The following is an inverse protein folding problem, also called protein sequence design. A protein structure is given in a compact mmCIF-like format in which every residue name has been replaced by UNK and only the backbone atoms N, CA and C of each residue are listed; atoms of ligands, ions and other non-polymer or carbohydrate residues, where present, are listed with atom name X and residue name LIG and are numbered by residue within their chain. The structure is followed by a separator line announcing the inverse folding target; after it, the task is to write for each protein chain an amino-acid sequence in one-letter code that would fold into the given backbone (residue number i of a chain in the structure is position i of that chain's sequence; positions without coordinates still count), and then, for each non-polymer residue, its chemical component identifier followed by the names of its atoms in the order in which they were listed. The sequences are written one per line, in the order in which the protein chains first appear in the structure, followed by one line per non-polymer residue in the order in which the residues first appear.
data_IF_637113263404
#
_entry.id   IF_637113263404
#
_cell.length_a   1.000
_cell.length_b   1.000
_cell.length_c   1.000
_cell.angle_alpha   90.00
_cell.angle_beta   90.00
_cell.angle_gamma   90.00
#
_symmetry.space_group_name_H-M   'P 1'
#
loop_
_entity.id
_entity.type
_entity.pdbx_description
1 polymer ?
#
# COMPACT_ATOMS: atom_id res chain seq x y z
N UNK A 1 -13.20 3.08 -19.15
CA UNK A 1 -12.06 2.69 -20.00
C UNK A 1 -12.47 0.99 -19.79
N UNK A 2 -12.90 0.24 -20.94
CA UNK A 2 -13.74 -1.35 -20.82
C UNK A 2 -13.18 -2.50 -20.23
N UNK A 3 -13.55 -3.07 -19.16
CA UNK A 3 -12.43 -3.93 -18.60
C UNK A 3 -12.12 -5.21 -19.66
N UNK A 4 -11.07 -5.71 -20.59
CA UNK A 4 -10.87 -6.43 -21.68
C UNK A 4 -11.48 -7.57 -21.41
N UNK A 5 -11.23 -8.44 -19.89
CA UNK A 5 -11.59 -9.53 -19.30
C UNK A 5 -12.99 -9.53 -20.08
N UNK A 6 -14.05 -8.95 -19.46
CA UNK A 6 -15.54 -9.43 -19.67
C UNK A 6 -15.99 -9.41 -20.94
N UNK A 7 -15.23 -8.68 -21.79
CA UNK A 7 -15.12 -8.14 -23.51
C UNK A 7 -15.40 -9.17 -24.01
N UNK A 8 -13.56 -9.74 -23.96
CA UNK A 8 -13.00 -11.00 -24.73
C UNK A 8 -13.99 -12.43 -24.06
N UNK A 9 -14.40 -12.49 -22.84
CA UNK A 9 -15.08 -13.64 -22.49
C UNK A 9 -16.34 -13.63 -23.21
N UNK A 10 -17.03 -12.94 -22.91
CA UNK A 10 -18.17 -12.52 -24.11
C UNK A 10 -18.05 -13.22 -25.68
N UNK A 11 -17.13 -12.36 -26.30
CA UNK A 11 -17.32 -12.68 -27.41
C UNK A 11 -16.82 -14.41 -27.74
N UNK A 12 -16.01 -14.45 -26.98
CA UNK A 12 -15.23 -16.13 -27.14
C UNK A 12 -16.64 -16.99 -26.69
N UNK A 13 -17.89 -17.19 -25.68
CA UNK A 13 -19.12 -16.89 -25.35
C UNK A 13 -20.18 -17.00 -26.13
N UNK A 14 -20.30 -16.26 -26.90
CA UNK A 14 -20.99 -15.85 -27.98
C UNK A 14 -20.28 -16.82 -29.32
N UNK A 15 -19.17 -16.84 -29.23
CA UNK A 15 -18.43 -17.59 -30.63
C UNK A 15 -18.62 -19.14 -30.59
N UNK A 16 -18.61 -19.61 -29.11
CA UNK A 16 -18.87 -21.27 -28.73
C UNK A 16 -20.34 -21.21 -28.91
N UNK A 17 -21.45 -20.19 -28.72
CA UNK A 17 -22.82 -20.80 -29.02
C UNK A 17 -22.62 -20.42 -30.21
N UNK A 18 -22.65 -19.64 -30.70
CA UNK A 18 -22.63 -19.56 -32.42
C UNK A 18 -22.52 -21.02 -32.98
N UNK A 19 -21.02 -21.78 -32.82
CA UNK A 19 -20.31 -23.14 -33.61
C UNK A 19 -21.70 -24.20 -32.89
N UNK A 20 -22.27 -24.11 -31.54
CA UNK A 20 -22.74 -24.75 -30.96
C UNK A 20 -24.15 -24.77 -31.51
N UNK A 21 -24.54 -23.68 -32.04
CA UNK A 21 -26.08 -23.79 -33.10
C UNK A 21 -26.31 -23.98 -34.25
N UNK A 22 -24.63 -23.86 -34.77
CA UNK A 22 -24.89 -24.30 -36.35
C UNK A 22 -24.34 -25.90 -36.27
N UNK A 23 -23.35 -26.28 -35.61
CA UNK A 23 -23.68 -28.23 -35.55
C UNK A 23 -25.15 -28.18 -35.30
N UNK A 24 -25.34 -27.81 -34.12
CA UNK A 24 -26.88 -28.72 -33.73
C UNK A 24 -28.06 -28.48 -35.07
N UNK A 25 -27.86 -27.28 -35.53
CA UNK A 25 -29.14 -27.16 -37.05
C UNK A 25 -28.65 -27.31 -38.08
N UNK A 26 -27.30 -27.85 -38.39
CA UNK A 26 -26.69 -27.62 -39.73
C UNK A 26 -26.36 -29.24 -39.88
N UNK A 27 -27.06 -30.40 -40.02
CA UNK A 27 -26.83 -31.76 -40.11
C UNK A 27 -25.26 -32.12 -41.11
N UNK A 28 -25.07 -31.23 -41.87
CA UNK A 28 -23.45 -31.60 -42.66
C UNK A 28 -22.57 -30.81 -41.86
N UNK A 29 -22.75 -30.53 -40.66
CA UNK A 29 -21.54 -29.90 -40.20
C UNK A 29 -21.03 -30.80 -38.89
N UNK A 30 -20.39 -31.64 -38.95
CA UNK A 30 -20.22 -32.43 -37.74
C UNK A 30 -19.07 -31.51 -36.94
N UNK A 31 -18.80 -32.21 -35.39
CA UNK A 31 -18.82 -31.59 -34.52
C UNK A 31 -16.80 -31.46 -34.24
N UNK A 32 -16.51 -30.75 -34.04
CA UNK A 32 -14.79 -30.63 -34.09
C UNK A 32 -13.85 -29.68 -33.20
N UNK A 33 -13.70 -30.54 -32.29
CA UNK A 33 -12.86 -30.10 -31.04
C UNK A 33 -12.24 -29.03 -31.45
N UNK A 34 -11.29 -28.91 -32.61
CA UNK A 34 -10.42 -28.17 -33.38
C UNK A 34 -11.00 -26.93 -33.00
N UNK A 35 -12.15 -26.90 -33.44
CA UNK A 35 -12.70 -25.08 -33.11
C UNK A 35 -13.09 -24.31 -32.36
N UNK A 36 -13.21 -25.45 -31.21
CA UNK A 36 -13.59 -25.28 -30.44
C UNK A 36 -12.07 -24.70 -29.35
N UNK A 37 -11.35 -25.47 -29.79
CA UNK A 37 -9.59 -25.42 -29.11
C UNK A 37 -9.07 -23.67 -29.72
N UNK A 38 -9.33 -23.77 -30.95
CA UNK A 38 -9.21 -22.34 -32.17
C UNK A 38 -9.59 -20.87 -31.28
N UNK A 39 -11.06 -21.15 -31.16
CA UNK A 39 -11.71 -20.05 -30.70
C UNK A 39 -11.34 -19.29 -29.15
N UNK A 40 -10.85 -20.91 -28.61
CA UNK A 40 -10.39 -20.39 -27.14
C UNK A 40 -9.04 -20.20 -27.38
N UNK A 41 -8.47 -20.51 -28.02
CA UNK A 41 -6.55 -19.65 -28.32
C UNK A 41 -6.58 -18.27 -28.55
N UNK A 42 -7.23 -18.08 -29.75
CA UNK A 42 -7.89 -16.38 -30.23
C UNK A 42 -7.74 -15.93 -29.26
N UNK A 43 -9.36 -16.03 -28.08
CA UNK A 43 -9.72 -15.47 -27.02
C UNK A 43 -8.50 -15.09 -26.00
N UNK A 44 -7.44 -16.15 -25.96
CA UNK A 44 -6.48 -16.27 -24.92
C UNK A 44 -5.31 -15.35 -25.31
N UNK A 45 -4.78 -15.61 -26.86
CA UNK A 45 -3.76 -14.80 -27.12
C UNK A 45 -4.02 -13.27 -27.02
N UNK A 46 -5.58 -13.09 -27.21
CA UNK A 46 -6.05 -11.66 -27.52
C UNK A 46 -5.77 -10.97 -26.19
N UNK A 47 -6.27 -11.91 -25.31
CA UNK A 47 -6.41 -11.58 -23.64
C UNK A 47 -5.12 -11.40 -23.19
N UNK A 48 -4.07 -12.05 -23.36
CA UNK A 48 -2.48 -12.19 -23.40
C UNK A 48 -1.74 -10.92 -24.09
N UNK A 49 -2.11 -10.40 -25.19
CA UNK A 49 -1.78 -9.44 -25.70
C UNK A 49 -2.41 -8.12 -25.12
N UNK A 50 -3.30 -8.23 -24.91
CA UNK A 50 -3.87 -6.50 -23.88
C UNK A 50 -2.78 -6.13 -22.69
N UNK A 51 -2.66 -7.50 -22.26
CA UNK A 51 -1.95 -7.38 -21.26
C UNK A 51 -0.45 -7.26 -20.82
N UNK A 52 -0.07 -7.57 -21.93
CA UNK A 52 1.63 -7.42 -22.27
C UNK A 52 1.83 -6.09 -22.88
N UNK A 53 1.02 -5.60 -23.65
CA UNK A 53 0.59 -4.00 -23.79
C UNK A 53 0.84 -3.07 -22.75
N UNK A 54 -0.14 -3.30 -21.64
CA UNK A 54 -0.48 -2.65 -20.41
C UNK A 54 1.15 -3.06 -19.71
N UNK A 55 1.46 -3.80 -19.82
CA UNK A 55 2.69 -3.90 -18.95
C UNK A 55 3.80 -3.13 -19.37
N UNK A 56 3.91 -3.49 -20.65
CA UNK A 56 5.35 -2.31 -21.35
C UNK A 56 4.63 -0.91 -21.38
N UNK A 57 3.83 -0.75 -21.35
CA UNK A 57 3.31 1.05 -21.14
C UNK A 57 4.04 1.17 -19.73
N UNK A 58 3.62 0.27 -18.74
CA UNK A 58 3.61 0.65 -17.28
C UNK A 58 5.44 0.95 -17.30
N UNK A 59 6.12 -0.10 -17.90
CA UNK A 59 7.52 -0.19 -17.51
C UNK A 59 7.90 0.94 -18.70
N UNK A 60 7.63 1.49 -19.06
CA UNK A 60 8.20 2.80 -19.90
C UNK A 60 8.15 3.99 -18.98
N UNK A 61 6.71 4.33 -18.31
CA UNK A 61 6.54 5.20 -17.46
C UNK A 61 7.11 4.60 -16.06
N UNK A 62 7.99 3.63 -15.76
CA UNK A 62 8.34 3.21 -14.40
C UNK A 62 9.74 3.16 -15.21
N UNK A 63 10.27 3.16 -16.05
CA UNK A 63 11.69 3.43 -16.89
C UNK A 63 11.71 5.02 -16.95
N UNK A 64 10.92 5.95 -17.25
CA UNK A 64 10.81 7.04 -17.21
C UNK A 64 11.23 7.87 -15.64
N UNK A 65 10.66 7.87 -15.15
CA UNK A 65 10.30 8.15 -13.76
C UNK A 65 11.42 7.60 -12.40
N UNK A 66 11.61 6.48 -13.02
CA UNK A 66 13.03 5.89 -11.72
C UNK A 66 14.40 5.70 -12.48
N UNK A 67 14.36 5.82 -14.10
CA UNK A 67 16.04 4.74 -14.37
C UNK A 67 17.13 5.84 -14.13
N UNK A 68 17.72 5.62 -14.13
CA UNK A 68 19.24 6.43 -13.46
C UNK A 68 19.39 6.88 -11.82
N UNK A 69 18.22 7.16 -11.09
CA UNK A 69 18.11 8.07 -9.96
C UNK A 69 18.67 6.84 -8.84
N UNK A 70 19.15 7.70 -8.05
CA UNK A 70 19.82 6.84 -7.03
C UNK A 70 18.63 6.52 -5.93
N UNK A 71 18.80 5.93 -4.97
CA UNK A 71 17.81 4.85 -4.25
C UNK A 71 16.72 6.29 -3.39
N UNK A 72 17.55 7.27 -2.89
CA UNK A 72 17.12 8.35 -2.26
C UNK A 72 15.95 9.04 -3.22
N UNK A 73 16.37 9.50 -4.45
CA UNK A 73 16.08 10.06 -5.45
C UNK A 73 14.52 9.69 -5.82
N UNK A 74 14.66 8.10 -5.89
CA UNK A 74 13.67 7.46 -6.49
C UNK A 74 12.40 7.20 -4.91
N UNK A 75 13.02 7.05 -3.93
CA UNK A 75 11.69 7.51 -2.78
C UNK A 75 11.03 8.60 -2.80
N UNK A 76 11.95 10.23 -2.86
CA UNK A 76 11.74 11.41 -3.19
C UNK A 76 10.65 11.60 -4.30
N UNK A 77 10.56 10.89 -5.27
CA UNK A 77 9.90 10.93 -6.71
C UNK A 77 9.21 9.79 -6.07
N UNK A 78 8.89 9.32 -5.58
CA UNK A 78 7.61 8.34 -5.32
C UNK A 78 6.48 8.87 -4.32
N UNK A 79 5.41 7.63 -4.28
CA UNK A 79 4.20 7.70 -3.50
C UNK A 79 4.77 8.02 -2.22
N UNK A 80 5.84 8.03 -1.73
CA UNK A 80 6.09 7.13 -0.12
C UNK A 80 6.67 9.42 0.32
N UNK A 81 6.83 9.71 -0.97
CA UNK A 81 8.09 10.81 -0.88
C UNK A 81 7.96 11.58 0.41
N UNK A 82 6.62 12.12 1.31
CA UNK A 82 6.56 12.62 2.54
C UNK A 82 6.83 11.81 3.51
N UNK A 83 6.62 10.48 3.50
CA UNK A 83 6.80 9.65 4.62
C UNK A 83 8.26 9.03 4.62
N UNK A 84 8.93 9.12 3.57
CA UNK A 84 10.52 9.31 3.66
C UNK A 84 11.30 10.73 3.99
N UNK A 85 10.73 11.29 3.77
CA UNK A 85 10.90 12.80 4.30
C UNK A 85 10.65 13.18 5.82
N UNK A 86 9.48 13.06 6.30
CA UNK A 86 8.95 12.87 7.54
C UNK A 86 9.96 11.80 8.47
N UNK A 87 10.17 10.59 8.09
CA UNK A 87 11.03 9.69 9.12
C UNK A 87 12.31 9.62 9.16
N UNK A 88 13.14 10.40 7.85
CA UNK A 88 14.32 10.87 7.92
C UNK A 88 14.44 12.10 8.82
N UNK A 89 13.43 13.40 9.20
CA UNK A 89 13.62 14.10 10.36
C UNK A 89 13.18 13.12 11.01
N UNK A 90 12.52 12.46 11.97
CA UNK A 90 12.66 11.73 12.97
C UNK A 90 14.12 11.03 13.37
N UNK A 91 14.81 10.50 12.30
CA UNK A 91 15.94 10.10 12.38
C UNK A 91 16.71 11.13 12.84
N UNK A 92 16.82 12.30 12.77
CA UNK A 92 17.73 13.23 13.01
C UNK A 92 17.79 14.03 14.44
N UNK A 93 16.50 13.28 15.23
CA UNK A 93 16.01 13.86 15.94
C UNK A 93 16.11 12.79 17.68
N UNK A 94 15.70 11.68 16.91
CA UNK A 94 15.56 10.70 18.36
C UNK A 94 17.29 9.63 18.14
N UNK A 95 17.58 10.27 20.07
CA UNK A 95 18.53 9.55 20.47
C UNK A 95 18.16 9.32 21.49
N UNK A 96 18.54 8.02 22.07
CA UNK A 96 20.20 7.24 21.34
C UNK A 96 19.40 5.99 20.57
N UNK A 97 20.31 5.76 19.96
CA UNK A 97 20.40 4.74 18.45
C UNK A 97 19.48 3.56 18.91
N UNK A 98 19.21 3.43 20.27
CA UNK A 98 18.54 2.28 20.62
C UNK A 98 17.37 2.53 21.02
N UNK A 99 16.39 3.60 20.83
CA UNK A 99 15.62 4.26 21.03
C UNK A 99 13.97 4.26 20.72
N UNK A 100 13.51 3.17 21.73
CA UNK A 100 12.09 2.81 21.14
C UNK A 100 10.72 3.75 20.92
N UNK A 101 10.43 3.05 19.33
CA UNK A 101 9.86 3.90 18.65
C UNK A 101 8.76 3.14 18.57
N UNK A 102 7.04 3.90 18.98
CA UNK A 102 5.90 3.41 18.76
C UNK A 102 5.24 4.01 17.62
N UNK A 103 4.66 3.77 16.65
CA UNK A 103 3.96 4.67 15.10
C UNK A 103 2.34 3.56 15.51
N UNK A 104 1.94 4.75 15.73
CA UNK A 104 0.36 4.67 15.71
C UNK A 104 0.00 5.31 14.54
N UNK A 105 -1.10 4.46 13.84
CA UNK A 105 -1.77 4.80 12.57
C UNK A 105 -3.14 4.30 11.93
N UNK A 106 -3.75 4.93 11.47
CA UNK A 106 -5.17 3.83 11.41
C UNK A 106 -5.09 3.29 10.10
N UNK A 107 -4.05 3.54 9.17
CA UNK A 107 -3.59 3.31 7.99
C UNK A 107 -2.45 2.04 7.66
N UNK A 108 -2.89 0.91 7.50
CA UNK A 108 -2.13 -0.34 7.92
C UNK A 108 -0.71 0.15 6.76
N UNK A 109 -0.79 0.78 5.29
CA UNK A 109 0.14 0.72 4.80
C UNK A 109 1.29 1.62 5.42
N UNK A 110 0.61 2.75 5.24
CA UNK A 110 1.18 3.95 6.11
C UNK A 110 1.60 3.50 7.47
N UNK A 111 1.30 3.05 8.40
CA UNK A 111 2.00 2.24 9.93
C UNK A 111 3.17 1.71 9.14
N UNK A 112 3.21 0.80 8.60
CA UNK A 112 3.89 -0.51 8.24
C UNK A 112 5.01 0.19 7.19
N UNK A 113 4.50 1.06 5.93
CA UNK A 113 5.74 1.46 5.18
C UNK A 113 6.86 2.54 6.57
N UNK A 114 6.13 3.50 7.21
CA UNK A 114 6.52 4.11 8.66
C UNK A 114 7.59 3.15 8.97
N UNK A 115 7.21 2.09 9.78
CA UNK A 115 8.07 1.43 10.45
C UNK A 115 9.48 0.98 9.72
N UNK A 116 9.05 0.78 8.37
CA UNK A 116 10.10 0.02 7.82
C UNK A 116 10.99 1.09 7.09
N UNK A 117 10.59 2.45 7.47
CA UNK A 117 11.80 3.48 7.28
C UNK A 117 12.42 3.73 8.29
N UNK A 118 11.86 3.58 9.47
CA UNK A 118 12.37 4.01 10.39
C UNK A 118 13.68 3.09 11.10
N UNK A 119 13.78 1.76 10.54
CA UNK A 119 15.10 0.95 10.40
C UNK A 119 16.16 1.66 10.98
N UNK A 120 17.38 1.43 11.69
CA UNK A 120 17.16 0.33 12.21
C UNK A 120 17.05 0.07 13.70
N UNK A 121 16.02 1.56 14.57
CA UNK A 121 15.67 1.76 15.52
C UNK A 121 14.94 1.00 16.13
N UNK A 122 14.45 0.42 17.38
CA UNK A 122 13.66 -0.34 17.86
C UNK A 122 12.07 0.01 17.93
N UNK A 123 11.72 -0.01 16.37
CA UNK A 123 10.68 0.23 16.09
C UNK A 123 9.43 -0.96 16.65
N UNK A 124 8.12 -0.22 16.92
CA UNK A 124 7.42 -0.99 17.26
C UNK A 124 5.79 -0.86 16.61
N UNK A 125 5.10 -1.27 15.90
CA UNK A 125 3.75 -1.36 14.90
C UNK A 125 2.78 -2.21 15.09
N UNK A 126 1.61 -1.92 15.31
CA UNK A 126 0.83 -3.06 15.64
C UNK A 126 -0.37 -2.98 14.51
N UNK A 127 -1.10 -3.94 13.68
CA UNK A 127 -1.98 -3.84 12.65
C UNK A 127 -3.46 -3.88 13.17
N UNK A 128 -3.32 -4.07 14.75
CA UNK A 128 -4.62 -4.34 15.35
C UNK A 128 -5.17 -2.92 16.26
N UNK A 129 -6.30 -2.79 16.45
CA UNK A 129 -6.96 -2.20 17.13
C UNK A 129 -6.30 -0.94 17.87
N UNK A 130 -5.62 -1.78 18.96
CA UNK A 130 -4.74 -0.98 19.77
C UNK A 130 -3.34 -0.76 19.04
N UNK A 131 -3.12 0.92 18.60
CA UNK A 131 -2.20 1.13 17.72
C UNK A 131 -0.78 1.07 18.39
N UNK A 132 -1.03 1.70 19.68
CA UNK A 132 -0.01 2.09 21.01
C UNK A 132 0.06 0.67 21.95
N UNK A 133 0.70 0.16 22.63
CA UNK A 133 0.54 -0.84 23.62
C UNK A 133 0.13 0.21 24.87
N UNK A 134 -0.66 -0.50 25.81
CA UNK A 134 -1.35 -0.02 26.91
C UNK A 134 0.08 0.89 27.58
N UNK A 135 -0.63 2.47 28.33
CA UNK A 135 0.59 2.93 28.87
C UNK A 135 1.71 2.35 30.06
N UNK A 136 1.23 1.33 30.52
CA UNK A 136 2.39 0.87 31.47
C UNK A 136 3.67 0.40 31.10
N UNK A 137 3.69 0.09 29.34
CA UNK A 137 4.66 -0.29 29.24
C UNK A 137 5.63 0.67 28.19
N UNK A 138 4.74 2.02 28.69
CA UNK A 138 5.78 2.84 28.09
C UNK A 138 6.53 3.66 28.86
N UNK A 139 7.42 4.24 28.73
CA UNK A 139 8.15 4.84 29.65
C UNK A 139 8.81 5.95 29.36
N UNK A 140 9.34 7.09 30.38
CA UNK A 140 10.20 8.30 29.98
C UNK A 140 11.02 7.76 29.14
N UNK A 141 11.09 8.65 27.93
CA UNK A 141 12.33 8.64 26.59
C UNK A 141 11.51 8.03 25.57
N UNK A 142 10.41 7.22 25.63
CA UNK A 142 10.34 6.40 24.64
C UNK A 142 9.60 7.57 23.16
N UNK A 143 9.76 7.27 22.40
CA UNK A 143 9.00 7.95 21.13
C UNK A 143 7.97 7.71 20.65
N UNK A 144 7.00 8.44 20.36
CA UNK A 144 5.84 8.26 19.96
C UNK A 144 5.81 8.52 18.48
N UNK A 145 5.12 7.98 17.41
CA UNK A 145 5.15 8.26 15.58
C UNK A 145 3.71 8.16 15.71
N UNK A 146 2.89 9.61 15.34
CA UNK A 146 1.09 9.51 15.18
C UNK A 146 1.00 9.84 13.75
N UNK A 147 0.51 9.04 13.20
CA UNK A 147 0.92 9.46 11.60
C UNK A 147 -1.12 8.96 10.96
N UNK A 148 -1.52 9.72 10.39
CA UNK A 148 -3.18 9.84 9.82
C UNK A 148 -3.80 9.10 10.80
N UNK A 149 -3.83 9.39 12.32
CA UNK A 149 -4.28 8.61 13.50
C UNK A 149 -5.77 9.46 13.95
N UNK A 150 -6.81 9.36 14.11
CA UNK A 150 -8.27 9.79 14.44
C UNK A 150 -8.47 9.43 16.19
N UNK A 151 -7.55 8.30 16.07
CA UNK A 151 -7.41 8.18 17.56
C UNK A 151 -6.86 9.00 18.88
N UNK A 152 -5.58 9.17 18.24
CA UNK A 152 -4.96 9.85 18.70
C UNK A 152 -4.82 10.93 19.11
N UNK A 153 -5.51 11.93 20.05
CA UNK A 153 -5.21 13.48 20.69
C UNK A 153 -3.81 13.57 21.07
N UNK A 154 -3.64 14.74 20.42
CA UNK A 154 -2.50 15.84 21.28
C UNK A 154 -3.11 16.96 22.10
N UNK A 155 -2.99 17.07 23.58
CA UNK A 155 -3.49 18.82 23.77
C UNK A 155 -2.52 19.41 24.69
N UNK A 156 -2.28 19.77 23.74
CA UNK A 156 -1.06 20.78 23.92
C UNK A 156 -1.05 21.67 25.22
N UNK A 157 -1.48 22.36 25.70
CA UNK A 157 -1.82 22.88 27.43
C UNK A 157 -1.89 21.70 28.50
N UNK A 158 -2.19 20.46 27.84
CA UNK A 158 -1.54 19.57 29.10
C UNK A 158 -0.61 19.16 28.55
N UNK A 159 0.67 19.00 27.87
CA UNK A 159 1.04 17.84 26.98
C UNK A 159 1.01 16.30 27.54
N UNK A 160 -0.28 16.38 27.10
CA UNK A 160 -0.43 14.84 26.88
C UNK A 160 -1.38 14.42 25.57
N UNK A 161 -0.72 12.75 25.23
CA UNK A 161 -1.73 12.40 24.02
C UNK A 161 -2.44 11.67 25.09
N UNK A 162 -3.40 11.71 24.17
CA UNK A 162 -5.15 10.91 24.02
C UNK A 162 -4.93 10.00 23.58
N UNK A 163 -5.37 8.47 24.14
CA UNK A 163 -6.06 7.30 23.28
C UNK A 163 -7.22 7.10 22.93
N UNK A 164 -7.69 6.51 22.00
CA UNK A 164 -9.16 6.42 21.47
C UNK A 164 -9.50 5.54 22.61
N UNK A 165 -9.24 4.73 23.47
CA UNK A 165 -9.47 4.11 25.18
C UNK A 165 -9.65 5.58 25.93
N UNK A 166 -9.50 6.61 25.60
CA UNK A 166 -9.59 8.34 26.73
C UNK A 166 -8.30 7.80 28.05
N UNK A 167 -6.87 6.87 27.55
CA UNK A 167 -5.84 6.95 28.25
C UNK A 167 -5.02 8.12 28.01
N UNK A 168 -4.03 8.56 29.04
CA UNK A 168 -3.59 9.85 29.10
C UNK A 168 -2.57 9.12 29.75
N UNK A 169 -1.27 9.59 28.13
CA UNK A 169 0.28 9.33 27.84
C UNK A 169 0.77 11.10 28.10
N UNK A 170 1.62 11.43 29.47
CA UNK A 170 2.29 12.48 29.02
C UNK A 170 3.46 12.36 27.83
N UNK A 171 3.39 13.20 27.23
CA UNK A 171 4.54 13.61 25.95
C UNK A 171 4.34 14.86 25.73
N UNK A 172 5.31 15.37 25.63
CA UNK A 172 6.09 16.32 24.24
C UNK A 172 6.27 16.22 22.86
N UNK A 173 5.25 16.94 22.21
CA UNK A 173 5.50 17.59 20.46
C UNK A 173 6.87 17.53 20.41
N UNK A 174 8.01 16.49 19.85
CA UNK A 174 9.31 17.10 19.03
C UNK A 174 9.37 17.19 17.66
N UNK A 175 8.75 17.15 16.62
CA UNK A 175 8.24 17.82 15.08
C UNK A 175 6.69 17.54 15.36
N UNK A 176 6.67 18.06 14.24
CA UNK A 176 5.20 18.18 13.31
C UNK A 176 5.47 18.14 11.89
N UNK A 177 5.52 17.45 11.15
CA UNK A 177 5.38 17.47 9.76
C UNK A 177 4.24 16.99 8.90
N UNK A 178 3.68 17.28 7.53
CA UNK A 178 3.05 16.62 6.76
C UNK A 178 2.17 15.46 6.54
N UNK A 179 2.89 14.84 7.43
CA UNK A 179 1.95 13.21 7.28
C UNK A 179 1.87 13.25 8.51
N UNK A 180 2.16 13.29 9.63
CA UNK A 180 2.19 13.18 11.30
C UNK A 180 2.74 13.92 12.30
N UNK A 181 3.13 13.72 13.35
CA UNK A 181 3.68 14.23 14.48
C UNK A 181 4.61 13.18 15.36
N UNK A 182 5.90 13.71 16.08
CA UNK A 182 6.79 12.58 16.81
C UNK A 182 6.33 13.36 18.00
N UNK A 183 6.27 12.51 19.68
CA UNK A 183 6.16 13.23 20.90
C UNK A 183 7.43 12.05 21.10
N UNK A 184 7.67 12.68 22.59
CA UNK A 184 8.54 12.02 23.22
C UNK A 184 7.90 11.70 24.67
N UNK A 185 7.91 10.76 25.07
CA UNK A 185 6.91 10.52 26.88
C UNK A 185 8.04 10.94 28.02
N UNK A 186 7.07 11.33 28.84
CA UNK A 186 7.96 12.29 30.36
C UNK A 186 8.14 11.55 31.76
#
# INVERSE_FOLDING_TARGET
LTQPVPVIAALLGLSLCCYAVLVRTRPTIPFDWRIVAGVFLVGWIGLDLLWQLRVLGQLGDTWTQYAGRSTAAKLAAGPDAALVEFTADIKRRVTPADARIFVGSDDDYIGMRSAYYLYPYNVYWNRRNEQLPAPGYLRPGDYIVVLSSTYLRFEEQGRVLLTGAGERIPAERVTSGAVGNLFRVY
#
